data_IF_175083998590
#
_entry.id   IF_175083998590
#
_cell.length_a   1.000
_cell.length_b   1.000
_cell.length_c   1.000
_cell.angle_alpha   90.00
_cell.angle_beta   90.00
_cell.angle_gamma   90.00
#
_symmetry.space_group_name_H-M   'P 1'
#
loop_
_entity.id
_entity.type
_entity.pdbx_description
1 polymer ?
#
# COMPACT_ATOMS: atom_id res chain seq x y z
N UNK A 1 -40.01 39.44 -27.04
CA UNK A 1 -40.72 38.88 -28.10
C UNK A 1 -40.71 37.48 -28.04
N UNK A 2 -41.58 36.10 -27.93
CA UNK A 2 -41.08 35.17 -27.85
C UNK A 2 -41.51 34.56 -29.16
N UNK A 3 -40.22 33.29 -29.75
CA UNK A 3 -40.93 32.35 -30.41
C UNK A 3 -40.61 30.96 -30.17
N UNK A 4 -41.70 30.65 -29.69
CA UNK A 4 -42.03 29.27 -29.58
C UNK A 4 -41.79 28.57 -31.07
N UNK A 5 -41.08 27.11 -31.58
CA UNK A 5 -41.51 26.35 -32.12
C UNK A 5 -41.20 25.13 -32.11
N UNK A 6 -42.65 24.32 -31.81
CA UNK A 6 -43.18 22.69 -31.82
C UNK A 6 -42.88 22.47 -32.79
N UNK A 7 -42.60 21.07 -32.48
CA UNK A 7 -42.88 19.53 -33.56
C UNK A 7 -41.83 18.50 -33.68
N UNK A 8 -41.82 17.30 -34.06
CA UNK A 8 -43.06 16.59 -33.80
C UNK A 8 -42.58 15.51 -33.09
N UNK A 9 -43.12 15.02 -32.87
CA UNK A 9 -42.95 13.10 -32.03
C UNK A 9 -42.59 12.54 -33.37
N UNK A 10 -41.23 11.46 -32.88
CA UNK A 10 -41.71 9.39 -33.71
C UNK A 10 -40.90 9.11 -32.86
N UNK A 11 -41.23 7.79 -32.26
CA UNK A 11 -41.04 6.75 -31.43
C UNK A 11 -39.48 5.78 -31.90
N UNK A 12 -38.65 5.51 -30.97
CA UNK A 12 -38.23 4.71 -30.76
C UNK A 12 -37.69 4.24 -29.36
N UNK A 13 -38.53 2.75 -28.70
CA UNK A 13 -38.09 2.09 -27.86
C UNK A 13 -37.14 1.84 -27.77
N UNK A 14 -35.80 1.84 -27.55
CA UNK A 14 -34.99 1.63 -26.75
C UNK A 14 -34.83 1.46 -25.76
N UNK A 15 -34.95 0.02 -24.86
CA UNK A 15 -34.89 -0.25 -23.30
C UNK A 15 -33.49 -0.51 -23.69
N UNK A 16 -32.11 -0.90 -22.95
CA UNK A 16 -30.80 -1.35 -23.20
C UNK A 16 -30.63 -0.61 -21.41
N UNK A 17 -30.82 -1.59 -21.09
CA UNK A 17 -30.27 -1.70 -19.50
C UNK A 17 -28.54 -1.45 -20.20
N UNK A 18 -28.23 -0.83 -19.18
CA UNK A 18 -26.54 -0.28 -18.73
C UNK A 18 -26.58 -0.99 -17.30
N UNK A 19 -26.30 -2.08 -17.17
CA UNK A 19 -25.18 -2.89 -16.16
C UNK A 19 -24.60 -1.94 -15.42
N UNK A 20 -24.55 -0.75 -14.87
CA UNK A 20 -23.53 -0.21 -14.17
C UNK A 20 -22.47 -0.89 -13.59
N UNK A 21 -21.70 -1.80 -13.76
CA UNK A 21 -20.88 -1.87 -13.34
C UNK A 21 -19.91 -0.59 -12.86
N UNK A 22 -20.69 0.14 -11.56
CA UNK A 22 -19.34 1.33 -11.43
C UNK A 22 -18.65 0.71 -10.51
N UNK A 23 -17.66 0.74 -11.29
CA UNK A 23 -15.98 0.55 -11.11
C UNK A 23 -16.19 0.89 -9.37
N UNK A 24 -15.69 -0.25 -8.56
CA UNK A 24 -15.82 -0.01 -7.00
C UNK A 24 -14.69 1.37 -6.83
N UNK A 25 -15.74 2.64 -6.16
CA UNK A 25 -14.52 3.70 -5.67
C UNK A 25 -13.34 3.31 -4.93
N UNK A 26 -12.20 4.06 -5.39
CA UNK A 26 -10.60 3.88 -4.70
C UNK A 26 -10.87 3.70 -2.85
N UNK A 27 -11.76 4.32 -2.35
CA UNK A 27 -12.44 4.53 -0.75
C UNK A 27 -12.08 3.21 -0.35
N UNK A 28 -13.05 2.11 -1.32
CA UNK A 28 -13.57 0.55 -1.10
C UNK A 28 -12.36 -0.74 -1.10
N UNK A 29 -11.55 -0.25 -2.15
CA UNK A 29 -10.41 -1.13 -2.44
C UNK A 29 -9.28 -0.81 -1.51
N UNK A 30 -9.48 0.57 -0.22
CA UNK A 30 -8.24 0.43 0.71
C UNK A 30 -8.71 -0.14 1.84
N UNK A 31 -10.18 0.10 1.84
CA UNK A 31 -10.89 -1.19 3.34
C UNK A 31 -11.02 -2.49 3.04
N UNK A 32 -10.84 -2.90 1.73
CA UNK A 32 -10.54 -4.24 1.50
C UNK A 32 -9.07 -4.64 1.49
N UNK A 33 -8.51 -3.84 1.02
CA UNK A 33 -6.71 -4.21 0.99
C UNK A 33 -6.42 -4.09 2.38
N UNK A 34 -6.73 -3.13 3.54
CA UNK A 34 -6.24 -2.81 4.82
C UNK A 34 -6.98 -4.09 5.18
N UNK A 35 -7.98 -4.89 5.37
CA UNK A 35 -8.57 -5.96 5.46
C UNK A 35 -8.41 -7.10 5.12
N UNK A 36 -7.54 -7.56 3.76
CA UNK A 36 -7.50 -8.36 3.95
C UNK A 36 -5.58 -8.45 4.56
N UNK A 37 -5.08 -7.26 4.84
CA UNK A 37 -3.98 -6.94 5.97
C UNK A 37 -4.11 -7.83 7.37
N UNK A 38 -3.61 -8.58 7.38
CA UNK A 38 -3.75 -9.31 9.07
C UNK A 38 -2.42 -8.50 9.71
N UNK A 39 -2.84 -7.57 9.96
CA UNK A 39 -2.20 -6.65 11.00
C UNK A 39 -1.80 -7.95 12.58
N UNK A 40 -0.63 -8.47 12.54
CA UNK A 40 -0.14 -9.04 13.27
C UNK A 40 -1.15 -8.72 15.02
N UNK A 41 -2.05 -9.18 15.07
CA UNK A 41 -3.03 -8.61 16.26
C UNK A 41 -1.72 -8.18 17.58
N UNK A 42 -2.24 -7.25 18.48
CA UNK A 42 -1.96 -6.96 19.90
C UNK A 42 -1.28 -7.83 20.62
N UNK A 43 -1.30 -9.07 20.44
CA UNK A 43 -0.31 -10.06 21.24
C UNK A 43 0.94 -10.29 20.10
N UNK A 44 1.25 -9.70 19.11
CA UNK A 44 2.54 -9.58 18.63
C UNK A 44 3.57 -8.74 19.01
N UNK A 45 2.97 -7.75 19.33
CA UNK A 45 4.13 -6.85 19.87
C UNK A 45 4.27 -7.03 21.63
N UNK A 46 5.23 -6.75 21.61
CA UNK A 46 6.10 -7.07 23.25
C UNK A 46 6.26 -5.73 23.94
N UNK A 47 5.79 -4.91 22.99
CA UNK A 47 5.85 -2.93 23.20
C UNK A 47 4.56 -2.43 22.61
N UNK A 48 3.96 -1.98 23.36
CA UNK A 48 3.12 -0.59 23.10
C UNK A 48 3.24 0.29 22.08
N UNK A 49 4.39 0.65 22.17
CA UNK A 49 4.97 1.65 21.31
C UNK A 49 4.72 1.08 19.80
N UNK A 50 5.18 -0.12 19.69
CA UNK A 50 5.57 -0.17 18.34
C UNK A 50 3.67 -0.83 17.55
N UNK A 51 2.97 -0.90 18.41
CA UNK A 51 1.19 -0.91 17.88
C UNK A 51 0.81 0.48 17.71
N UNK A 52 1.02 2.01 18.47
CA UNK A 52 0.79 3.39 18.27
C UNK A 52 1.14 3.55 17.16
N UNK A 53 2.66 3.38 16.86
CA UNK A 53 3.01 3.90 15.70
C UNK A 53 2.43 3.27 14.60
N UNK A 54 2.24 2.01 14.56
CA UNK A 54 1.57 1.13 13.58
C UNK A 54 -0.05 2.04 13.02
N UNK A 55 -0.59 1.88 14.08
CA UNK A 55 -2.03 2.80 14.30
C UNK A 55 -1.98 4.28 13.25
N UNK A 56 -0.68 5.16 13.65
CA UNK A 56 0.07 6.18 13.19
C UNK A 56 0.36 6.22 11.59
N UNK A 57 0.88 5.04 11.37
CA UNK A 57 1.35 4.91 9.97
C UNK A 57 0.06 5.29 8.91
N UNK A 58 -1.13 3.55 9.62
CA UNK A 58 -2.69 3.28 8.65
C UNK A 58 -3.44 4.64 8.38
N UNK A 59 -2.97 5.71 9.73
CA UNK A 59 -4.09 6.53 9.57
C UNK A 59 -3.56 8.02 8.33
N UNK A 60 -1.93 7.72 7.93
CA UNK A 60 -1.63 8.54 7.26
C UNK A 60 -2.45 8.53 5.59
N UNK A 61 -2.72 9.81 5.19
CA UNK A 61 -3.86 10.14 3.94
C UNK A 61 -2.56 10.40 2.68
N UNK A 62 -1.49 10.56 2.81
CA UNK A 62 -0.23 10.90 2.25
C UNK A 62 0.90 10.40 2.24
N UNK A 63 1.83 10.24 1.29
CA UNK A 63 3.29 9.36 1.65
C UNK A 63 4.19 10.56 2.29
N UNK A 64 4.02 12.51 2.32
CA UNK A 64 4.50 13.15 2.68
C UNK A 64 4.42 13.04 4.66
N UNK A 65 3.46 12.53 5.27
CA UNK A 65 3.05 12.44 6.39
C UNK A 65 3.40 11.27 6.57
N UNK A 66 3.57 9.90 6.48
CA UNK A 66 4.71 8.82 6.06
C UNK A 66 6.09 8.59 6.36
N UNK A 67 6.43 9.76 5.25
CA UNK A 67 8.14 10.07 5.14
C UNK A 67 8.55 11.12 6.64
N UNK A 68 7.77 11.52 7.10
CA UNK A 68 7.98 12.62 8.36
C UNK A 68 7.90 11.67 9.69
N UNK A 69 6.63 10.98 10.06
CA UNK A 69 6.79 9.85 10.65
C UNK A 69 7.89 8.83 11.24
N UNK A 70 8.71 8.47 9.76
CA UNK A 70 9.45 7.44 9.51
C UNK A 70 10.68 8.35 10.22
N UNK A 71 10.61 10.08 10.07
CA UNK A 71 12.45 10.50 10.21
C UNK A 71 12.22 11.12 11.76
N UNK A 72 11.29 11.12 12.11
CA UNK A 72 10.74 11.70 13.22
C UNK A 72 10.58 10.90 14.45
N UNK A 73 10.28 9.70 14.60
CA UNK A 73 10.15 8.95 15.07
C UNK A 73 11.51 7.34 14.78
N UNK A 74 12.30 7.99 14.20
CA UNK A 74 13.71 6.87 13.56
C UNK A 74 14.56 5.98 14.54
N UNK A 75 14.39 6.28 15.62
CA UNK A 75 15.08 5.87 16.59
C UNK A 75 14.16 5.30 17.46
N UNK A 76 13.33 5.11 17.18
CA UNK A 76 11.96 4.16 18.15
C UNK A 76 11.43 3.10 17.23
N UNK A 77 11.39 2.86 15.48
CA UNK A 77 10.97 2.04 14.58
C UNK A 77 11.31 0.51 14.98
N UNK A 78 9.80 0.00 15.40
CA UNK A 78 10.49 -1.84 14.79
C UNK A 78 10.70 -2.39 13.51
N UNK A 79 11.09 -3.20 13.27
CA UNK A 79 11.36 -4.37 12.15
C UNK A 79 9.79 -4.15 10.83
N UNK A 80 8.90 -4.14 12.23
CA UNK A 80 7.36 -4.42 11.88
C UNK A 80 6.75 -3.04 10.96
N UNK A 81 7.19 -2.12 12.42
CA UNK A 81 6.49 -0.68 11.35
C UNK A 81 7.26 -0.13 10.09
N UNK A 82 8.47 -0.86 10.33
CA UNK A 82 9.01 -0.47 8.60
C UNK A 82 8.12 -0.99 6.97
N UNK A 83 7.66 -1.94 7.60
CA UNK A 83 7.07 -3.26 6.92
C UNK A 83 5.54 -2.66 6.56
N UNK A 84 4.93 -1.88 7.58
CA UNK A 84 3.81 -1.21 7.47
C UNK A 84 4.07 -0.26 6.62
N UNK A 85 4.76 0.78 7.14
CA UNK A 85 5.29 1.76 5.75
C UNK A 85 5.59 1.45 4.40
N UNK A 86 5.99 0.21 4.54
CA UNK A 86 6.40 0.34 3.16
C UNK A 86 4.92 0.22 2.18
N UNK A 87 3.74 -0.62 3.09
CA UNK A 87 2.77 -1.04 2.18
C UNK A 87 1.96 0.34 2.41
N UNK A 88 1.84 0.80 3.05
CA UNK A 88 1.04 2.30 3.42
C UNK A 88 1.65 3.27 2.26
N UNK A 89 2.87 3.87 1.99
CA UNK A 89 3.25 4.05 1.24
C UNK A 89 3.13 3.45 -0.19
N UNK A 90 3.12 2.14 -0.65
CA UNK A 90 2.52 1.40 -1.63
C UNK A 90 1.07 1.40 -1.65
N UNK A 91 0.07 1.25 -1.14
CA UNK A 91 -1.52 1.96 -1.26
C UNK A 91 -1.75 2.90 -1.50
N UNK A 92 -1.12 3.82 -0.88
CA UNK A 92 -1.01 5.74 -1.33
C UNK A 92 -0.57 5.72 -2.66
N UNK A 93 0.43 5.21 -3.14
CA UNK A 93 0.84 5.57 -4.48
C UNK A 93 0.19 5.15 -5.37
N UNK A 94 -0.54 3.68 -5.54
CA UNK A 94 -1.06 2.93 -6.22
C UNK A 94 -2.82 3.75 -6.25
N UNK A 95 -3.44 4.15 -5.13
CA UNK A 95 -4.72 4.75 -5.36
C UNK A 95 -4.22 6.16 -5.69
N UNK A 96 -3.64 7.03 -5.85
CA UNK A 96 -2.64 8.28 -6.36
C UNK A 96 -2.99 8.53 -7.80
N UNK A 97 -2.40 7.15 -7.89
CA UNK A 97 -2.59 6.55 -9.76
C UNK A 97 -1.54 7.79 -10.39
N UNK A 98 -0.96 8.66 -9.89
CA UNK A 98 -0.34 9.49 -10.34
C UNK A 98 1.49 9.16 -10.03
N UNK A 99 1.81 9.13 -11.68
CA UNK A 99 3.30 8.59 -12.03
C UNK A 99 4.44 10.35 -11.56
N UNK A 100 3.96 10.72 -11.67
CA UNK A 100 4.92 12.58 -11.21
C UNK A 100 5.17 12.38 -9.87
N UNK A 101 3.45 11.82 -8.83
CA UNK A 101 3.61 12.08 -7.56
C UNK A 101 4.51 10.91 -6.73
N UNK A 102 4.52 9.54 -7.60
CA UNK A 102 5.11 8.43 -7.24
C UNK A 102 6.77 8.54 -7.65
N UNK A 103 7.42 9.43 -8.40
CA UNK A 103 8.26 10.20 -9.03
C UNK A 103 9.26 11.02 -8.64
N UNK A 104 8.24 11.88 -7.37
CA UNK A 104 9.01 12.57 -6.42
C UNK A 104 9.28 11.57 -5.33
N UNK A 105 8.02 10.89 -4.80
CA UNK A 105 8.23 10.02 -3.90
C UNK A 105 9.55 9.04 -3.48
N UNK A 106 9.89 8.34 -4.74
CA UNK A 106 10.99 7.51 -5.21
C UNK A 106 12.22 8.57 -4.97
N UNK A 107 12.52 9.65 -5.38
CA UNK A 107 13.55 10.97 -5.13
C UNK A 107 13.38 11.40 -3.53
N UNK A 108 13.20 11.24 -2.68
CA UNK A 108 12.86 11.57 -1.64
C UNK A 108 14.02 10.94 -0.52
N UNK A 109 14.56 11.85 -0.24
CA UNK A 109 15.68 11.09 0.54
C UNK A 109 15.31 10.24 1.80
N UNK A 110 14.07 10.51 2.25
CA UNK A 110 13.49 9.82 3.39
C UNK A 110 12.91 8.93 3.06
N UNK A 111 12.74 8.28 1.70
CA UNK A 111 12.35 7.20 1.30
C UNK A 111 13.47 6.41 1.23
N UNK A 112 14.71 6.84 0.81
CA UNK A 112 15.86 6.09 0.84
C UNK A 112 15.85 5.54 2.08
N UNK A 113 15.80 6.16 2.94
CA UNK A 113 16.22 5.89 4.45
C UNK A 113 15.78 4.80 5.20
N UNK A 114 14.06 4.58 4.68
CA UNK A 114 12.72 3.76 4.56
C UNK A 114 13.83 2.43 4.36
N UNK A 115 14.23 2.61 2.69
CA UNK A 115 14.77 1.06 2.28
C UNK A 115 15.94 1.03 2.54
N UNK A 116 16.57 1.63 2.95
CA UNK A 116 18.19 1.18 3.41
C UNK A 116 17.69 0.63 4.85
N UNK A 117 17.13 0.89 5.67
CA UNK A 117 16.40 0.52 7.36
C UNK A 117 15.52 -0.82 6.46
N UNK A 118 15.17 -0.92 6.26
CA UNK A 118 14.20 -2.50 5.81
C UNK A 118 15.54 -3.07 5.22
N UNK A 119 16.19 -2.93 4.18
CA UNK A 119 17.47 -4.11 3.80
C UNK A 119 18.25 -4.10 5.18
N UNK A 120 18.48 -3.46 5.92
CA UNK A 120 19.51 -3.96 7.03
C UNK A 120 18.59 -5.02 7.74
N UNK A 121 17.26 -5.42 7.98
CA UNK A 121 16.62 -5.80 8.89
C UNK A 121 16.25 -7.00 8.09
N UNK A 122 16.58 -7.34 6.72
CA UNK A 122 15.94 -8.24 5.98
C UNK A 122 16.34 -9.86 6.84
N UNK A 123 17.41 -9.51 7.25
CA UNK A 123 17.95 -11.60 8.17
C UNK A 123 16.48 -11.58 8.98
N UNK A 124 15.81 -10.60 9.30
CA UNK A 124 14.92 -10.55 10.98
C UNK A 124 13.61 -10.45 10.49
N UNK A 125 13.26 -10.22 8.79
CA UNK A 125 11.79 -10.83 7.67
C UNK A 125 11.71 -12.25 8.45
N UNK A 126 10.30 -12.31 8.99
CA UNK A 126 9.60 -13.60 8.21
C UNK A 126 9.14 -13.77 6.79
N UNK A 127 8.08 -14.95 6.52
CA UNK A 127 8.24 -14.83 5.15
C UNK A 127 7.17 -13.69 4.90
N UNK A 128 6.19 -13.66 5.41
CA UNK A 128 5.03 -12.84 5.63
C UNK A 128 5.44 -11.42 5.80
N UNK A 129 6.63 -11.10 6.45
CA UNK A 129 6.64 -9.72 6.03
C UNK A 129 8.11 -9.73 5.12
N UNK A 130 8.51 -10.28 4.47
CA UNK A 130 8.99 -10.43 3.05
C UNK A 130 8.16 -10.00 1.70
N UNK A 131 7.29 -11.17 1.80
CA UNK A 131 5.76 -10.68 1.02
C UNK A 131 5.45 -9.60 0.75
N UNK A 132 5.34 -9.13 2.04
CA UNK A 132 4.92 -8.01 2.28
C UNK A 132 5.59 -6.65 1.55
N UNK A 133 6.89 -6.83 2.02
CA UNK A 133 7.69 -6.21 1.59
C UNK A 133 7.50 -6.12 0.00
N UNK A 134 7.77 -6.96 -0.27
CA UNK A 134 7.92 -7.37 -2.05
C UNK A 134 6.35 -6.68 -2.81
N UNK A 135 5.26 -7.13 -1.91
CA UNK A 135 4.01 -6.37 -2.53
C UNK A 135 4.37 -5.04 -2.57
N UNK A 136 4.46 -3.95 -1.40
CA UNK A 136 4.43 -2.64 -1.64
C UNK A 136 5.34 -2.12 -2.55
N UNK A 137 6.90 -2.62 -2.85
CA UNK A 137 8.04 -2.26 -3.48
C UNK A 137 7.20 -2.12 -5.13
N UNK A 138 6.48 -3.45 -5.20
CA UNK A 138 5.56 -3.93 -6.57
C UNK A 138 4.40 -2.22 -7.04
N UNK A 139 4.12 -1.86 -5.88
CA UNK A 139 2.94 -1.31 -6.11
C UNK A 139 3.38 0.34 -5.98
N UNK A 140 4.87 0.77 -5.82
CA UNK A 140 5.64 1.65 -5.95
C UNK A 140 6.05 1.75 -7.12
N UNK A 141 6.35 0.78 -7.89
CA UNK A 141 6.93 0.54 -8.61
C UNK A 141 8.49 0.59 -8.73
N UNK A 142 9.00 0.35 -7.34
CA UNK A 142 10.31 0.18 -7.16
C UNK A 142 11.07 -0.68 -7.42
N UNK A 143 12.07 -0.64 -8.56
CA UNK A 143 12.88 -1.85 -9.26
C UNK A 143 14.05 -1.72 -8.58
N UNK A 144 13.58 -2.53 -7.14
CA UNK A 144 15.33 -2.47 -6.56
C UNK A 144 15.42 -4.04 -6.47
N UNK A 145 16.41 -4.62 -7.65
CA UNK A 145 16.40 -5.63 -7.76
C UNK A 145 17.66 -6.48 -6.48
N UNK A 146 18.41 -5.29 -5.89
CA UNK A 146 19.04 -6.26 -4.53
C UNK A 146 17.94 -5.56 -3.34
N UNK A 147 17.30 -5.49 -3.24
CA UNK A 147 16.25 -5.95 -2.12
C UNK A 147 15.49 -7.22 -2.29
N UNK A 148 15.10 -7.16 -3.14
CA UNK A 148 14.58 -8.32 -3.65
C UNK A 148 15.49 -9.69 -3.66
N UNK A 149 16.69 -9.89 -4.44
CA UNK A 149 17.83 -10.24 -4.73
C UNK A 149 18.18 -10.76 -2.79
N UNK A 150 17.98 -9.96 -1.81
CA UNK A 150 18.36 -10.26 -0.33
C UNK A 150 17.22 -10.58 0.28
N UNK A 151 16.30 -10.78 -0.38
CA UNK A 151 14.96 -11.73 0.69
C UNK A 151 14.58 -13.24 -0.23
N UNK A 152 15.54 -13.37 -1.57
CA UNK A 152 15.77 -14.52 -1.80
C UNK A 152 16.45 -15.59 -1.06
N UNK A 153 17.41 -15.23 -0.54
CA UNK A 153 18.06 -16.56 0.46
C UNK A 153 17.23 -16.74 1.54
N UNK A 154 16.62 -15.77 2.45
CA UNK A 154 15.50 -16.08 3.26
C UNK A 154 14.71 -17.20 2.74
N UNK A 155 14.30 -16.40 1.67
CA UNK A 155 12.99 -17.14 1.48
C UNK A 155 13.10 -18.55 0.63
N UNK A 156 14.25 -18.95 0.34
CA UNK A 156 14.71 -20.29 -0.29
C UNK A 156 14.99 -21.10 0.93
N UNK A 157 15.58 -20.46 2.22
CA UNK A 157 16.03 -21.32 3.15
C UNK A 157 14.94 -21.65 4.50
N UNK A 158 13.54 -20.88 4.48
CA UNK A 158 12.48 -20.92 5.30
C UNK A 158 12.29 -22.48 4.75
N UNK A 159 11.33 -23.48 5.40
CA UNK A 159 10.43 -24.56 5.24
C UNK A 159 9.52 -24.26 4.76
N UNK A 160 8.94 -24.83 3.46
CA UNK A 160 7.55 -24.13 2.30
C UNK A 160 6.93 -24.80 3.52
N UNK A 161 6.04 -23.55 3.69
CA UNK A 161 4.40 -23.92 4.70
C UNK A 161 4.07 -24.96 4.10
N UNK A 162 3.61 -26.08 4.64
CA UNK A 162 3.12 -27.52 4.39
C UNK A 162 1.88 -26.83 4.10
N UNK A 163 1.33 -27.04 2.84
CA UNK A 163 -0.21 -26.39 2.73
C UNK A 163 -0.93 -27.33 3.26
N UNK A 164 -1.26 -27.81 4.08
CA UNK A 164 -1.99 -28.78 4.90
C UNK A 164 -3.11 -28.48 4.51
N UNK A 165 -4.19 -28.55 3.30
CA UNK A 165 -5.36 -29.13 3.46
C UNK A 165 -6.77 -27.81 3.83
#
# INVERSE_FOLDING_TARGET
>A
GAVVLQGTSRGGAGESGGSGHEAPRPRQAQSEFLSTWVAPGSAVYANPICSQLDQLLIKCEDPEAVLTLLVTHRGVFFVHNLVTAVQVLGGLAEEANDPMALNELLRDPRYDLLIRDVLRFVPKLDFLAMANVACGLRQLDHKHYVLLSRMLRPLLSQPVPDSAT
#
